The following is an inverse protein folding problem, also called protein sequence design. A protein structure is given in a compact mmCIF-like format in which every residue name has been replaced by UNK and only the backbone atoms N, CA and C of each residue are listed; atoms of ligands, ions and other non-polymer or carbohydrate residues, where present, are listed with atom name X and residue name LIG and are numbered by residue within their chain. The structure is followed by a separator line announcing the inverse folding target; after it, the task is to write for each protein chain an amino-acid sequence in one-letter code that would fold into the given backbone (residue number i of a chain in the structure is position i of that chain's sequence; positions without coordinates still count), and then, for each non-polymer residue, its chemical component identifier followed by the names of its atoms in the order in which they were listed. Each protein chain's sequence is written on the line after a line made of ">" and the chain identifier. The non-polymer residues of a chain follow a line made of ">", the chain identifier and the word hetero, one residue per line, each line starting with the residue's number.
data_IF_290281072875
#
_entry.id   IF_290281072875
#
_cell.length_a   1.000
_cell.length_b   1.000
_cell.length_c   1.000
_cell.angle_alpha   90.00
_cell.angle_beta   90.00
_cell.angle_gamma   90.00
#
_symmetry.space_group_name_H-M   'P 1'
#
loop_
_entity.id
_entity.type
_entity.pdbx_description
1 polymer ?
#
# COMPACT_ATOMS: atom_id res chain seq x y z
N UNK A 1 -42.05 -0.61 -22.41
CA UNK A 1 -43.07 -0.72 -21.59
C UNK A 1 -41.96 -2.06 -20.85
N UNK A 2 -41.77 -1.22 -20.02
CA UNK A 2 -40.66 -2.07 -18.54
C UNK A 2 -41.33 -1.97 -17.75
N UNK A 3 -41.45 -3.42 -16.64
CA UNK A 3 -42.25 -4.01 -15.76
C UNK A 3 -42.78 -5.14 -15.93
N UNK A 4 -42.85 -6.18 -16.41
CA UNK A 4 -43.31 -7.21 -16.02
C UNK A 4 -42.51 -7.89 -14.76
N UNK A 5 -42.71 -7.73 -13.44
CA UNK A 5 -42.30 -7.77 -12.12
C UNK A 5 -42.15 -9.42 -11.71
N UNK A 6 -41.23 -9.87 -12.26
CA UNK A 6 -40.81 -11.56 -11.91
C UNK A 6 -39.97 -11.57 -11.07
N UNK A 7 -40.29 -11.83 -9.89
CA UNK A 7 -39.32 -11.41 -8.87
C UNK A 7 -38.48 -12.11 -8.38
N UNK A 8 -38.96 -13.49 -9.32
CA UNK A 8 -37.68 -15.17 -9.21
C UNK A 8 -36.55 -14.32 -10.12
N UNK A 9 -36.39 -13.68 -11.06
CA UNK A 9 -35.43 -12.92 -12.39
C UNK A 9 -34.78 -11.84 -11.63
N UNK A 10 -35.77 -10.92 -10.87
CA UNK A 10 -34.91 -9.93 -10.28
C UNK A 10 -33.33 -10.69 -9.02
N UNK A 11 -34.26 -11.69 -8.18
CA UNK A 11 -33.37 -12.51 -7.28
C UNK A 11 -32.60 -13.19 -7.91
N UNK A 12 -32.13 -13.74 -9.03
CA UNK A 12 -31.41 -13.91 -10.41
C UNK A 12 -29.97 -12.89 -10.23
N UNK A 13 -30.84 -11.75 -10.76
CA UNK A 13 -30.01 -10.87 -11.24
C UNK A 13 -28.81 -9.72 -9.87
N UNK A 14 -29.85 -9.85 -8.76
CA UNK A 14 -29.07 -9.22 -7.49
C UNK A 14 -28.13 -10.24 -7.05
N UNK A 15 -28.40 -12.19 -7.10
CA UNK A 15 -27.37 -12.67 -6.85
C UNK A 15 -25.95 -12.34 -7.80
N UNK A 16 -26.33 -12.16 -9.25
CA UNK A 16 -25.27 -12.19 -9.75
C UNK A 16 -24.45 -11.47 -9.44
N UNK A 17 -25.16 -9.83 -9.72
CA UNK A 17 -24.45 -8.70 -9.07
C UNK A 17 -23.59 -8.77 -7.62
N UNK A 18 -24.37 -9.38 -6.87
CA UNK A 18 -23.04 -9.94 -5.49
C UNK A 18 -22.27 -10.82 -5.79
N UNK A 19 -22.33 -11.97 -6.65
CA UNK A 19 -21.39 -12.69 -6.94
C UNK A 19 -20.42 -11.37 -7.69
N UNK A 20 -20.78 -10.88 -8.91
CA UNK A 20 -19.79 -9.89 -9.37
C UNK A 20 -19.06 -8.91 -8.03
N UNK A 21 -19.53 -8.37 -7.40
CA UNK A 21 -18.91 -7.64 -6.38
C UNK A 21 -17.97 -8.50 -5.88
N UNK A 22 -18.35 -9.15 -5.21
CA UNK A 22 -17.66 -10.33 -4.37
C UNK A 22 -16.34 -11.02 -5.13
N UNK A 23 -16.32 -10.80 -6.46
CA UNK A 23 -15.09 -11.23 -7.07
C UNK A 23 -14.33 -10.40 -7.55
N UNK A 24 -15.04 -9.38 -7.77
CA UNK A 24 -14.04 -8.05 -8.20
C UNK A 24 -13.17 -7.74 -6.58
N UNK A 25 -14.03 -7.47 -5.55
CA UNK A 25 -13.49 -7.09 -4.54
C UNK A 25 -12.04 -8.22 -3.96
N UNK A 26 -12.59 -9.40 -4.02
CA UNK A 26 -11.56 -10.58 -4.21
C UNK A 26 -10.43 -10.59 -4.90
N UNK A 27 -10.44 -10.38 -6.36
CA UNK A 27 -9.50 -9.85 -6.84
C UNK A 27 -8.81 -8.79 -6.74
N UNK A 28 -9.15 -7.88 -6.44
CA UNK A 28 -8.57 -6.49 -6.37
C UNK A 28 -7.40 -6.92 -5.23
N UNK A 29 -8.20 -7.83 -3.95
CA UNK A 29 -7.43 -7.84 -2.22
C UNK A 29 -6.23 -8.90 -2.60
N UNK A 30 -6.50 -9.95 -3.60
CA UNK A 30 -5.47 -10.72 -3.95
C UNK A 30 -4.18 -10.48 -5.04
N UNK A 31 -4.91 -8.99 -5.82
CA UNK A 31 -3.79 -8.63 -6.74
C UNK A 31 -2.98 -7.30 -5.90
N UNK A 32 -3.40 -6.70 -5.08
CA UNK A 32 -2.92 -5.76 -3.91
C UNK A 32 -1.61 -6.25 -3.20
N UNK A 33 -2.78 -7.58 -2.64
CA UNK A 33 -1.77 -8.70 -2.20
C UNK A 33 -0.33 -9.24 -2.50
N UNK A 34 -0.43 -9.70 -3.55
CA UNK A 34 0.39 -10.21 -4.76
C UNK A 34 1.46 -8.94 -4.93
N UNK A 35 0.94 -8.18 -5.55
CA UNK A 35 1.91 -7.01 -5.64
C UNK A 35 2.88 -6.29 -4.22
N UNK A 36 2.15 -6.21 -2.97
CA UNK A 36 2.47 -6.24 -1.52
C UNK A 36 3.75 -7.22 -1.16
N UNK A 37 3.50 -8.58 -1.78
CA UNK A 37 4.49 -9.70 -1.07
C UNK A 37 5.83 -9.54 -2.31
N UNK A 38 5.10 -9.07 -3.76
CA UNK A 38 6.42 -9.37 -4.23
C UNK A 38 7.02 -7.95 -4.44
N UNK A 39 6.26 -7.33 -4.00
CA UNK A 39 7.07 -5.93 -3.16
C UNK A 39 8.06 -5.85 -2.08
N UNK A 40 7.29 -6.23 -1.28
CA UNK A 40 8.00 -6.62 -0.22
C UNK A 40 9.72 -7.18 0.25
N UNK A 41 10.03 -8.50 -0.90
CA UNK A 41 11.48 -8.33 -0.78
C UNK A 41 12.07 -7.43 -1.47
N UNK A 42 11.91 -6.11 -1.42
CA UNK A 42 12.68 -5.10 -2.33
C UNK A 42 12.32 -3.58 -1.19
N UNK A 43 11.23 -3.10 -0.55
CA UNK A 43 10.81 -1.83 -0.13
C UNK A 43 10.74 -2.49 1.48
N UNK A 44 12.08 -1.84 2.31
CA UNK A 44 12.64 -1.85 3.23
C UNK A 44 10.90 -0.90 3.92
N UNK A 45 10.47 -1.25 4.67
CA UNK A 45 9.28 -0.32 5.30
C UNK A 45 9.62 1.15 5.25
N UNK A 46 8.68 1.74 4.45
CA UNK A 46 9.10 3.26 4.83
C UNK A 46 8.65 3.85 6.07
N UNK A 47 8.28 3.19 7.16
CA UNK A 47 9.02 3.21 8.51
C UNK A 47 10.15 3.39 8.89
N UNK A 48 11.57 2.79 7.90
CA UNK A 48 12.67 2.71 8.32
C UNK A 48 13.60 3.89 7.99
N UNK A 49 13.08 4.97 6.80
CA UNK A 49 13.75 5.92 6.64
C UNK A 49 12.71 7.34 7.44
N UNK A 50 11.90 7.18 7.31
CA UNK A 50 11.64 8.35 9.10
C UNK A 50 12.61 8.13 10.53
N UNK A 51 12.83 7.50 10.79
CA UNK A 51 13.87 7.43 11.86
C UNK A 51 15.48 7.59 11.56
N UNK A 52 15.57 7.67 10.70
CA UNK A 52 17.18 7.77 10.19
C UNK A 52 17.40 9.16 9.68
N UNK A 53 16.98 10.05 9.40
CA UNK A 53 16.74 11.14 8.97
C UNK A 53 17.05 12.65 9.47
N UNK A 54 17.01 12.90 10.66
CA UNK A 54 17.03 13.83 11.85
C UNK A 54 17.79 13.78 13.14
N UNK A 55 18.98 12.39 13.23
CA UNK A 55 19.82 12.79 14.58
C UNK A 55 21.28 12.45 13.41
N UNK A 56 21.32 12.49 12.63
CA UNK A 56 23.32 12.43 12.38
C UNK A 56 23.72 13.69 12.79
N UNK A 57 24.73 13.60 14.06
CA UNK A 57 25.46 14.49 14.42
C UNK A 57 26.39 15.42 13.35
N UNK A 58 26.23 16.57 12.76
CA UNK A 58 26.88 17.65 12.27
C UNK A 58 28.40 17.60 12.43
N UNK A 59 29.18 16.60 11.50
CA UNK A 59 30.62 16.50 11.90
C UNK A 59 31.32 16.95 11.08
N UNK A 60 31.69 18.83 11.60
CA UNK A 60 32.78 19.37 10.69
C UNK A 60 33.66 18.87 10.84
N UNK A 61 34.40 18.85 9.77
CA UNK A 61 35.97 18.47 9.25
C UNK A 61 37.21 19.84 9.25
N UNK A 62 38.18 19.92 9.82
CA UNK A 62 38.89 20.85 8.82
C UNK A 62 39.94 20.06 7.84
N UNK A 63 40.50 21.14 6.84
CA UNK A 63 40.75 20.80 5.85
C UNK A 63 42.19 19.71 6.09
N UNK A 64 42.63 19.85 7.24
CA UNK A 64 43.64 18.64 7.20
C UNK A 64 42.53 17.52 7.79
N UNK A 65 41.64 17.10 7.68
CA UNK A 65 41.01 15.94 7.51
C UNK A 65 41.25 15.49 9.08
N UNK A 66 41.29 16.76 10.32
CA UNK A 66 40.35 16.31 11.81
C UNK A 66 39.57 17.27 11.58
N UNK A 67 38.46 16.49 12.73
CA UNK A 67 37.17 16.35 13.35
C UNK A 67 37.14 17.63 14.28
N UNK A 68 36.59 18.91 13.76
CA UNK A 68 36.71 19.65 14.77
C UNK A 68 35.57 20.81 15.31
N UNK A 69 34.71 19.75 15.10
CA UNK A 69 33.36 19.85 16.04
C UNK A 69 32.00 18.42 15.58
N UNK A 70 31.50 18.33 16.51
CA UNK A 70 29.91 17.31 16.15
C UNK A 70 28.84 18.27 16.63
N UNK A 71 28.08 18.85 16.06
CA UNK A 71 26.53 19.49 16.38
C UNK A 71 25.64 18.27 16.05
N UNK A 72 25.17 17.74 17.55
CA UNK A 72 23.81 17.36 17.81
C UNK A 72 23.19 17.92 18.87
#
# INVERSE_FOLDING_TARGET
>A
MIFSGNPKALIRLLKFLWWSLVAVFCSLLLGLSGAFLYLSPTLPSVEALRSIQLQIPLRVFSSDGKLIAEFG
#
